data_IF_266289222102
#
_entry.id   IF_266289222102
#
_cell.length_a   1.000
_cell.length_b   1.000
_cell.length_c   1.000
_cell.angle_alpha   90.00
_cell.angle_beta   90.00
_cell.angle_gamma   90.00
#
_symmetry.space_group_name_H-M   'P 1'
#
loop_
_entity.id
_entity.type
_entity.pdbx_description
1 polymer ?
#
# COMPACT_ATOMS: atom_id res chain seq x y z
N UNK A 1 36.96 12.33 -45.54
CA UNK A 1 36.23 13.07 -45.08
C UNK A 1 34.58 12.62 -44.60
N UNK A 2 34.08 11.32 -45.02
CA UNK A 2 32.76 10.61 -45.23
C UNK A 2 32.79 9.55 -43.79
N UNK A 3 33.99 8.87 -43.84
CA UNK A 3 34.30 7.72 -42.64
C UNK A 3 34.25 9.06 -41.25
N UNK A 4 34.55 10.11 -40.97
CA UNK A 4 34.60 10.28 -39.66
C UNK A 4 33.31 11.06 -40.14
N UNK A 5 32.17 11.87 -40.41
CA UNK A 5 31.07 12.06 -40.40
C UNK A 5 30.19 10.94 -39.98
N UNK A 6 30.31 9.79 -41.07
CA UNK A 6 29.76 8.41 -39.91
C UNK A 6 29.85 8.07 -38.71
N UNK A 7 31.39 8.25 -38.44
CA UNK A 7 31.34 8.13 -36.84
C UNK A 7 30.70 9.06 -35.97
N UNK A 8 30.94 9.91 -36.18
CA UNK A 8 30.16 11.36 -35.16
C UNK A 8 28.78 11.01 -35.03
N UNK A 9 27.69 10.79 -36.46
CA UNK A 9 26.79 10.50 -36.53
C UNK A 9 26.15 9.74 -35.51
N UNK A 10 27.21 8.31 -35.81
CA UNK A 10 26.42 7.22 -34.55
C UNK A 10 26.89 7.25 -33.33
N UNK A 11 28.26 7.89 -32.89
CA UNK A 11 28.39 8.20 -31.57
C UNK A 11 26.79 9.40 -30.85
N UNK A 12 27.02 10.47 -31.95
CA UNK A 12 25.73 11.27 -31.04
C UNK A 12 24.30 10.60 -30.79
N UNK A 13 23.94 9.29 -32.18
CA UNK A 13 22.53 8.77 -31.91
C UNK A 13 22.79 7.92 -30.38
N UNK A 14 23.83 7.09 -30.34
CA UNK A 14 24.13 6.55 -28.76
C UNK A 14 24.48 7.57 -27.58
N UNK A 15 24.86 8.55 -28.01
CA UNK A 15 24.49 9.63 -26.92
C UNK A 15 22.90 10.00 -26.16
N UNK A 16 22.12 10.39 -27.62
CA UNK A 16 20.54 10.68 -27.72
C UNK A 16 20.26 9.75 -26.89
N UNK A 17 20.35 8.47 -27.50
CA UNK A 17 19.91 7.11 -26.97
C UNK A 17 20.17 6.71 -25.10
N UNK A 18 21.25 6.89 -24.36
CA UNK A 18 21.80 6.95 -23.45
C UNK A 18 20.86 8.11 -22.60
N UNK A 19 20.70 9.29 -23.05
CA UNK A 19 19.93 10.38 -22.54
C UNK A 19 18.51 10.29 -22.53
N UNK A 20 18.37 9.53 -23.06
CA UNK A 20 16.42 10.06 -23.27
C UNK A 20 16.26 8.38 -22.36
N UNK A 21 17.29 7.05 -21.76
CA UNK A 21 17.22 6.35 -21.20
C UNK A 21 17.40 7.01 -19.61
N UNK A 22 18.12 7.94 -19.47
CA UNK A 22 18.34 8.36 -18.18
C UNK A 22 17.76 8.93 -17.52
N UNK A 23 16.67 10.04 -18.37
CA UNK A 23 15.55 10.29 -17.99
C UNK A 23 14.27 10.18 -17.87
N UNK A 24 13.99 8.79 -18.49
CA UNK A 24 13.07 7.90 -18.08
C UNK A 24 13.25 6.80 -16.45
N UNK A 25 14.69 6.46 -16.53
CA UNK A 25 14.90 6.25 -15.33
C UNK A 25 14.85 6.92 -14.41
N UNK A 26 15.61 8.10 -14.29
CA UNK A 26 14.57 9.68 -13.36
C UNK A 26 13.39 9.98 -12.81
N UNK A 27 12.37 9.54 -14.27
CA UNK A 27 10.98 9.67 -14.07
C UNK A 27 10.34 8.35 -13.53
N UNK A 28 10.85 7.34 -13.67
CA UNK A 28 10.51 6.31 -13.27
C UNK A 28 10.40 6.37 -11.59
N UNK A 29 11.75 6.48 -11.22
CA UNK A 29 11.97 6.39 -9.83
C UNK A 29 11.58 7.41 -8.71
N UNK A 30 11.25 9.07 -9.68
CA UNK A 30 10.22 9.81 -9.02
C UNK A 30 8.30 9.08 -8.91
N UNK A 31 8.13 8.29 -9.96
CA UNK A 31 6.86 7.81 -9.47
C UNK A 31 6.44 6.78 -8.89
N UNK A 32 7.69 5.66 -8.79
CA UNK A 32 7.84 4.88 -7.38
C UNK A 32 7.33 5.33 -6.18
N UNK A 33 8.67 6.83 -5.62
CA UNK A 33 8.24 8.00 -4.77
C UNK A 33 7.30 7.95 -4.33
N UNK A 34 6.65 8.57 -5.11
CA UNK A 34 4.97 9.14 -5.24
C UNK A 34 3.94 8.31 -5.09
N UNK A 35 3.88 7.33 -5.51
CA UNK A 35 3.26 6.49 -5.47
C UNK A 35 3.38 5.10 -4.05
N UNK A 36 4.95 4.94 -3.52
CA UNK A 36 4.93 4.99 -2.36
C UNK A 36 4.53 5.30 -0.96
N UNK A 37 4.16 6.62 -1.30
CA UNK A 37 4.26 7.99 -0.47
C UNK A 37 2.41 8.16 -0.04
N UNK A 38 1.48 7.68 -1.84
CA UNK A 38 0.56 7.64 -1.74
C UNK A 38 -0.22 6.23 -0.84
N UNK A 39 0.82 4.91 -1.47
CA UNK A 39 0.23 3.79 -0.63
C UNK A 39 0.47 4.09 1.23
N UNK A 40 1.06 4.90 1.47
CA UNK A 40 1.61 5.02 2.99
C UNK A 40 0.25 5.66 4.01
N UNK A 41 0.39 6.74 2.88
CA UNK A 41 -1.05 8.18 3.44
C UNK A 41 -2.70 7.44 3.20
N UNK A 42 -2.67 6.09 2.48
CA UNK A 42 -3.35 5.38 2.34
C UNK A 42 -3.88 4.30 3.50
N UNK A 43 -3.19 3.24 3.79
CA UNK A 43 -3.01 2.67 5.30
C UNK A 43 -3.04 3.87 6.75
N UNK A 44 -2.40 5.10 6.70
CA UNK A 44 -2.51 5.96 7.70
C UNK A 44 -4.00 6.68 7.54
N UNK A 45 -4.81 6.70 6.86
CA UNK A 45 -6.30 7.02 6.77
C UNK A 45 -7.12 5.86 7.38
N UNK A 46 -6.87 4.97 6.84
CA UNK A 46 -7.40 3.17 7.04
C UNK A 46 -7.38 3.31 8.52
N UNK A 47 -6.09 3.16 9.27
CA UNK A 47 -5.85 3.32 10.64
C UNK A 47 -6.53 4.38 11.55
N UNK A 48 -6.20 5.30 11.25
CA UNK A 48 -7.12 6.61 11.84
C UNK A 48 -8.20 6.52 11.96
N UNK A 49 -9.26 5.12 11.91
CA UNK A 49 -10.74 5.33 11.62
C UNK A 49 -11.54 6.32 11.58
N UNK A 50 -12.46 6.37 10.55
CA UNK A 50 -13.46 7.12 10.79
C UNK A 50 -14.18 6.58 11.98
N UNK A 51 -13.81 8.73 12.80
CA UNK A 51 -14.64 8.47 14.32
C UNK A 51 -16.08 7.87 13.94
N UNK A 52 -16.61 7.34 15.10
CA UNK A 52 -17.85 6.74 15.33
C UNK A 52 -18.21 8.30 16.18
N UNK A 53 -19.72 9.16 15.66
CA UNK A 53 -19.54 10.55 16.53
C UNK A 53 -19.84 10.03 17.84
N UNK A 54 -19.74 10.85 18.55
CA UNK A 54 -19.82 10.25 20.30
C UNK A 54 -21.34 10.50 19.95
N UNK A 55 -22.17 11.61 19.40
CA UNK A 55 -23.49 11.63 19.66
C UNK A 55 -24.19 9.87 19.31
N UNK A 56 -23.08 9.27 18.43
CA UNK A 56 -23.80 7.95 18.04
C UNK A 56 -23.87 6.63 19.47
N UNK A 57 -23.21 7.08 20.06
CA UNK A 57 -22.72 6.00 21.20
C UNK A 57 -24.04 6.04 22.30
N UNK A 58 -25.11 6.94 22.29
CA UNK A 58 -26.56 7.30 22.79
C UNK A 58 -27.59 6.53 21.86
N UNK A 59 -26.98 6.09 20.80
CA UNK A 59 -28.14 5.49 20.00
C UNK A 59 -28.03 4.16 19.97
N UNK A 60 -29.50 3.38 19.79
CA UNK A 60 -29.37 2.16 19.86
C UNK A 60 -28.63 1.40 19.10
N UNK A 61 -28.26 -0.03 19.47
CA UNK A 61 -27.12 -0.88 18.79
C UNK A 61 -27.82 -0.87 17.15
N UNK A 62 -28.91 -1.20 17.10
CA UNK A 62 -28.76 -1.10 15.18
C UNK A 62 -28.84 0.38 14.68
N UNK A 63 -28.86 1.47 15.12
CA UNK A 63 -28.49 2.76 14.26
C UNK A 63 -27.04 2.84 14.44
N UNK A 64 -26.28 2.68 15.53
CA UNK A 64 -24.71 2.36 15.13
C UNK A 64 -24.73 1.63 14.44
N UNK A 65 -24.92 -0.01 13.85
CA UNK A 65 -23.93 -0.41 13.24
C UNK A 65 -24.47 -0.31 11.67
N UNK A 66 -25.97 0.52 12.00
CA UNK A 66 -26.40 1.01 10.00
C UNK A 66 -25.62 1.91 10.30
N UNK A 67 -24.98 3.22 10.37
CA UNK A 67 -23.52 4.38 10.54
C UNK A 67 -22.70 3.27 10.15
N UNK A 68 -21.99 2.49 10.89
CA UNK A 68 -20.63 2.15 10.62
C UNK A 68 -20.91 1.15 9.05
N UNK A 69 -22.06 0.54 8.54
CA UNK A 69 -21.81 0.19 7.29
C UNK A 69 -22.34 0.95 6.58
N UNK A 70 -23.05 2.10 6.60
CA UNK A 70 -23.19 3.29 5.57
C UNK A 70 -22.17 4.62 5.58
N UNK A 71 -21.68 5.09 6.51
CA UNK A 71 -20.42 5.70 6.65
C UNK A 71 -18.91 5.40 6.51
N UNK A 72 -18.76 4.41 7.95
CA UNK A 72 -17.37 3.98 8.10
C UNK A 72 -16.73 2.94 7.30
N UNK A 73 -17.44 1.66 6.90
CA UNK A 73 -17.23 0.57 5.77
C UNK A 73 -16.68 1.46 4.77
N UNK A 74 -17.98 1.80 4.12
CA UNK A 74 -17.27 2.20 2.91
C UNK A 74 -16.08 2.73 2.34
N UNK A 75 -15.88 4.08 3.73
CA UNK A 75 -14.81 4.73 3.45
C UNK A 75 -13.39 4.23 3.70
N UNK A 76 -13.70 3.22 4.41
CA UNK A 76 -12.09 2.49 5.42
C UNK A 76 -11.79 1.55 4.10
N UNK A 77 -13.07 1.11 2.94
CA UNK A 77 -12.97 -0.01 1.79
C UNK A 77 -11.70 0.53 0.94
N UNK A 78 -12.58 2.60 0.65
CA UNK A 78 -11.92 3.25 -0.26
C UNK A 78 -10.34 3.61 -0.40
N UNK A 79 -10.18 3.75 0.89
CA UNK A 79 -8.77 3.48 1.26
C UNK A 79 -7.55 2.47 1.33
N UNK A 80 -8.29 1.49 1.46
CA UNK A 80 -7.65 0.06 1.30
C UNK A 80 -7.67 0.27 -0.56
N UNK A 81 -8.40 0.48 -1.10
CA UNK A 81 -8.15 0.11 -2.34
C UNK A 81 -7.50 1.32 -2.99
N UNK A 82 -7.44 2.36 -2.72
CA UNK A 82 -5.98 3.31 -2.81
C UNK A 82 -4.61 2.70 -2.67
N UNK A 83 -5.12 1.98 -1.22
CA UNK A 83 -3.24 1.50 -1.25
C UNK A 83 -2.87 0.34 -2.05
N UNK A 84 -4.12 -0.43 -2.79
CA UNK A 84 -3.96 -1.38 -3.61
C UNK A 84 -3.21 -0.42 -4.58
N UNK A 85 -4.44 0.11 -5.43
CA UNK A 85 -3.66 0.75 -6.56
C UNK A 85 -2.74 2.09 -6.43
N UNK A 86 -2.25 2.38 -5.65
CA UNK A 86 -1.04 2.96 -5.12
C UNK A 86 0.25 1.96 -5.15
N UNK A 87 0.33 0.66 -4.66
CA UNK A 87 1.00 -0.50 -4.57
C UNK A 87 0.76 -0.80 -5.92
N UNK A 88 0.07 -1.16 -6.57
CA UNK A 88 -0.34 -1.30 -8.57
C UNK A 88 1.13 -0.47 -9.35
N UNK A 89 0.66 0.78 -8.77
CA UNK A 89 1.37 1.63 -9.41
C UNK A 89 2.97 1.92 -9.31
N UNK A 90 3.69 1.52 -8.38
CA UNK A 90 4.80 0.77 -7.91
C UNK A 90 5.27 -0.20 -8.52
N UNK A 91 4.64 -1.48 -8.70
CA UNK A 91 4.30 -2.87 -9.56
C UNK A 91 4.97 -2.54 -10.57
N UNK A 92 4.67 -1.57 -11.57
CA UNK A 92 4.25 -0.98 -13.50
C UNK A 92 5.57 -0.20 -12.94
N UNK A 93 5.91 0.02 -12.05
CA UNK A 93 7.34 1.20 -12.65
C UNK A 93 8.52 0.30 -12.17
N UNK A 94 7.95 -0.51 -11.07
CA UNK A 94 9.59 -1.27 -11.26
C UNK A 94 10.30 -2.05 -12.27
N UNK A 95 9.58 -2.75 -13.43
CA UNK A 95 10.46 -2.89 -14.35
C UNK A 95 10.59 -1.91 -15.59
N UNK A 96 10.35 -0.55 -15.23
CA UNK A 96 11.59 0.98 -15.84
C UNK A 96 12.43 1.45 -14.83
N UNK A 97 13.14 0.28 -13.94
CA UNK A 97 14.20 0.63 -12.65
C UNK A 97 15.49 -0.09 -13.52
N UNK A 98 16.57 0.62 -14.08
CA UNK A 98 17.27 -0.51 -15.15
C UNK A 98 18.46 -0.93 -14.24
N UNK A 99 18.60 -0.21 -13.28
CA UNK A 99 19.82 -0.63 -12.51
C UNK A 99 19.12 -2.18 -11.88
N UNK A 100 19.94 -3.32 -12.10
CA UNK A 100 19.40 -4.97 -11.80
C UNK A 100 19.07 -4.73 -9.66
N UNK A 101 20.73 -4.08 -9.58
CA UNK A 101 20.31 -3.97 -7.80
C UNK A 101 19.11 -3.49 -7.27
N UNK A 102 19.09 -2.52 -7.66
CA UNK A 102 17.36 -1.51 -7.73
C UNK A 102 16.67 -2.73 -7.76
N UNK A 103 16.10 -2.71 -9.24
CA UNK A 103 15.18 -3.26 -9.45
C UNK A 103 14.73 -4.71 -8.03
N UNK A 104 15.86 -5.06 -7.90
CA UNK A 104 15.82 -6.53 -6.99
C UNK A 104 15.02 -5.99 -5.65
N UNK A 105 16.23 -4.95 -5.11
CA UNK A 105 15.61 -4.50 -4.20
C UNK A 105 13.66 -4.02 -3.29
N UNK A 106 13.66 -3.32 -4.91
CA UNK A 106 12.30 -2.87 -4.98
C UNK A 106 11.17 -3.95 -4.98
N UNK A 107 11.77 -4.85 -5.91
CA UNK A 107 10.88 -6.27 -5.97
C UNK A 107 11.13 -6.89 -4.44
N UNK A 108 12.04 -7.03 -3.54
CA UNK A 108 12.03 -7.77 -2.00
C UNK A 108 10.56 -6.83 -1.38
N UNK A 109 10.69 -5.28 -1.25
CA UNK A 109 10.15 -4.03 -1.28
C UNK A 109 8.26 -4.33 -1.44
N UNK A 110 7.97 -5.03 -2.57
CA UNK A 110 6.81 -5.09 -3.24
C UNK A 110 6.01 -5.88 -2.61
N UNK A 111 6.93 -7.08 -2.15
CA UNK A 111 6.86 -8.52 -1.74
C UNK A 111 6.31 -8.24 -0.21
N UNK A 112 7.18 -7.16 0.57
CA UNK A 112 6.66 -7.03 1.71
C UNK A 112 5.33 -5.89 2.06
N UNK A 113 5.17 -5.16 1.11
CA UNK A 113 4.26 -4.39 1.12
C UNK A 113 3.00 -4.73 0.86
N UNK A 114 2.70 -6.30 -0.02
CA UNK A 114 1.77 -6.67 -0.37
C UNK A 114 1.15 -7.50 0.55
N UNK A 115 2.25 -8.37 1.66
CA UNK A 115 2.11 -8.67 2.52
C UNK A 115 1.29 -7.91 3.80
N UNK A 116 1.54 -7.06 3.51
CA UNK A 116 1.07 -5.65 4.40
C UNK A 116 -0.17 -5.47 4.49
N UNK A 117 -0.49 -5.04 3.28
CA UNK A 117 -1.51 -4.79 2.63
C UNK A 117 -2.63 -6.16 2.82
N UNK A 118 -2.37 -7.19 2.38
CA UNK A 118 -2.89 -8.46 2.83
C UNK A 118 -3.44 -8.97 3.68
N UNK A 119 -2.50 -8.26 5.03
CA UNK A 119 -2.54 -8.54 6.22
C UNK A 119 -3.85 -7.36 7.14
N UNK A 120 -3.87 -6.08 6.68
CA UNK A 120 -4.44 -4.95 6.48
C UNK A 120 -6.10 -5.27 6.23
N UNK A 121 -6.47 -6.13 5.20
CA UNK A 121 -7.73 -6.57 4.65
C UNK A 121 -8.07 -7.60 5.61
N UNK A 122 -7.34 -8.73 5.83
CA UNK A 122 -7.40 -9.93 7.32
C UNK A 122 -7.71 -9.06 8.87
N UNK A 123 -7.44 -7.95 8.78
CA UNK A 123 -7.59 -7.30 10.21
C UNK A 123 -9.17 -6.59 9.86
N UNK A 124 -9.09 -6.05 8.61
CA UNK A 124 -10.50 -5.30 8.37
C UNK A 124 -11.55 -6.49 8.54
N UNK A 125 -11.61 -7.74 7.88
CA UNK A 125 -12.50 -8.32 7.63
C UNK A 125 -12.85 -9.34 9.08
N UNK A 126 -12.02 -9.51 9.77
CA UNK A 126 -12.00 -9.70 11.08
C UNK A 126 -12.80 -8.70 11.91
N UNK A 127 -12.36 -7.13 12.00
CA UNK A 127 -13.34 -6.12 12.72
C UNK A 127 -14.72 -6.28 11.98
N UNK A 128 -14.52 -6.61 11.06
CA UNK A 128 -16.30 -6.42 10.56
C UNK A 128 -17.10 -7.79 11.18
N UNK A 129 -16.54 -8.77 11.28
CA UNK A 129 -17.10 -9.95 11.73
C UNK A 129 -17.01 -9.61 13.67
N UNK A 130 -16.10 -9.21 14.19
CA UNK A 130 -16.41 -8.85 15.40
C UNK A 130 -17.35 -7.66 15.96
N UNK A 131 -17.64 -6.74 14.81
CA UNK A 131 -18.94 -5.85 14.89
C UNK A 131 -20.00 -6.88 14.72
N UNK A 132 -20.03 -7.64 13.40
CA UNK A 132 -21.51 -8.29 13.04
C UNK A 132 -21.70 -9.41 14.22
N UNK A 133 -20.73 -9.95 15.37
CA UNK A 133 -21.37 -10.90 16.18
C UNK A 133 -21.44 -10.27 17.15
N UNK A 134 -21.32 -8.71 17.62
CA UNK A 134 -21.42 -7.74 18.55
C UNK A 134 -22.99 -7.61 18.38
N UNK A 135 -23.38 -6.73 17.20
CA UNK A 135 -24.77 -6.72 16.55
C UNK A 135 -25.67 -7.94 17.35
N UNK A 136 -25.38 -9.46 16.98
CA UNK A 136 -26.16 -10.35 16.35
C UNK A 136 -25.98 -10.83 18.10
N UNK A 137 -25.38 -10.68 18.92
CA UNK A 137 -25.27 -10.67 20.83
C UNK A 137 -24.86 -12.43 20.66
N UNK A 138 -23.96 -12.48 19.51
CA UNK A 138 -22.92 -13.96 19.32
C UNK A 138 -21.58 -13.59 20.35
N UNK A 139 -21.78 -13.63 21.73
CA UNK A 139 -20.24 -13.61 22.56
C UNK A 139 -19.24 -14.63 22.33
N UNK A 140 -19.43 -15.86 21.70
CA UNK A 140 -18.67 -16.51 22.04
C UNK A 140 -18.19 -16.56 20.28
N UNK A 141 -18.16 -16.13 19.65
CA UNK A 141 -18.16 -16.16 18.26
C UNK A 141 -17.30 -14.23 18.63
N UNK A 142 -17.63 -13.61 19.23
CA UNK A 142 -17.12 -12.58 19.64
C UNK A 142 -15.98 -12.19 19.95
N UNK A 143 -15.92 -13.37 20.92
CA UNK A 143 -14.26 -14.06 21.85
C UNK A 143 -13.23 -14.06 20.44
N UNK A 144 -13.97 -15.92 20.43
CA UNK A 144 -13.06 -16.18 19.13
C UNK A 144 -11.92 -15.37 18.44
N UNK A 145 -13.03 -14.41 17.89
CA UNK A 145 -12.72 -13.54 16.69
C UNK A 145 -11.75 -11.79 17.61
N UNK A 146 -11.70 -11.81 18.95
CA UNK A 146 -10.80 -10.89 19.49
C UNK A 146 -9.39 -11.40 19.68
N UNK A 147 -9.59 -13.16 19.86
CA UNK A 147 -8.20 -13.79 20.41
C UNK A 147 -7.08 -13.94 19.16
N UNK A 148 -8.51 -14.37 17.74
CA UNK A 148 -7.52 -13.90 16.76
C UNK A 148 -6.78 -12.48 15.82
N UNK A 149 -8.02 -11.74 16.22
CA UNK A 149 -7.58 -10.58 16.74
C UNK A 149 -6.41 -9.90 17.07
N UNK A 150 -5.87 -10.53 18.45
CA UNK A 150 -4.85 -10.11 18.99
C UNK A 150 -3.68 -11.11 17.93
N UNK A 151 -3.66 -11.97 18.00
CA UNK A 151 -2.89 -12.38 17.03
C UNK A 151 -2.21 -11.83 15.21
N UNK A 152 -3.20 -11.42 14.88
CA UNK A 152 -3.25 -10.64 14.33
C UNK A 152 -2.41 -8.92 14.51
N UNK A 153 -2.81 -8.83 15.47
CA UNK A 153 -1.76 -7.59 15.80
C UNK A 153 -0.71 -7.86 15.77
N UNK A 154 0.22 -8.61 16.13
CA UNK A 154 1.97 -9.02 16.53
C UNK A 154 2.28 -9.31 15.25
N UNK A 155 1.03 -9.75 14.22
CA UNK A 155 1.46 -9.88 12.80
C UNK A 155 2.12 -8.66 12.07
N UNK A 156 1.28 -7.71 12.54
CA UNK A 156 0.99 -5.93 12.13
C UNK A 156 2.31 -5.91 11.69
N UNK A 157 2.79 -5.39 13.12
CA UNK A 157 3.82 -4.39 13.89
C UNK A 157 5.21 -4.74 13.21
N UNK A 158 5.57 -6.30 12.94
CA UNK A 158 6.77 -6.36 11.76
C UNK A 158 6.40 -6.65 10.35
N UNK A 159 5.00 -6.91 9.96
CA UNK A 159 4.82 -6.44 8.81
C UNK A 159 5.12 -4.88 8.41
N UNK A 160 4.98 -4.20 9.04
CA UNK A 160 5.47 -2.86 8.57
C UNK A 160 6.47 -1.85 9.06
N UNK A 161 7.02 -2.53 9.93
CA UNK A 161 8.59 -2.75 10.19
C UNK A 161 9.30 -3.13 9.17
N UNK A 162 9.06 -4.57 8.74
CA UNK A 162 9.70 -5.08 7.35
C UNK A 162 9.88 -4.05 6.13
N UNK A 163 8.43 -3.53 6.15
CA UNK A 163 7.59 -2.74 5.19
C UNK A 163 9.45 -1.70 4.85
N UNK A 164 9.01 -1.00 5.85
CA UNK A 164 9.78 0.25 6.40
C UNK A 164 11.38 0.18 6.02
N UNK A 165 12.08 -1.07 6.34
CA UNK A 165 13.24 -1.48 6.30
C UNK A 165 13.37 -2.20 4.46
N UNK A 166 12.86 -2.64 4.25
CA UNK A 166 13.07 -2.83 3.01
C UNK A 166 12.79 -1.47 1.64
N UNK A 167 12.23 -0.97 2.22
CA UNK A 167 12.07 0.54 1.63
C UNK A 167 13.12 1.64 2.26
N UNK A 168 13.56 1.95 2.92
CA UNK A 168 15.14 1.83 3.63
C UNK A 168 15.98 1.55 2.71
N UNK A 169 16.04 0.24 2.30
CA UNK A 169 17.05 -0.36 1.71
C UNK A 169 17.15 0.27 0.09
N UNK A 170 16.13 0.55 -0.61
CA UNK A 170 15.84 1.27 -1.49
C UNK A 170 16.45 2.97 -1.84
N UNK A 171 16.22 3.27 -1.30
CA UNK A 171 16.51 4.91 -1.07
C UNK A 171 15.90 5.48 -1.87
N UNK A 172 14.71 4.99 -3.02
CA UNK A 172 13.42 5.48 -3.63
C UNK A 172 12.61 5.78 -2.66
#
# INVERSE_FOLDING_TARGET
MAMRRAVALTFLAMMVVLLIGLGWELHARAEVRKARGDYIAALQRFEQKAKTPAEMERLPWAAQYLYLKSKVYPQRQEDLDAADQALKRVKQYKGKILEPGLRSRLGDYIGVANRLLTWTEEMWANEKEIDAAYFARDWGRRQELALDRSALGEKGQELVEAERRKWEKTGL
#
